data_IF_359493654715
#
_entry.id   IF_359493654715
#
_cell.length_a   1.000
_cell.length_b   1.000
_cell.length_c   1.000
_cell.angle_alpha   90.00
_cell.angle_beta   90.00
_cell.angle_gamma   90.00
#
_symmetry.space_group_name_H-M   'P 1'
#
loop_
_entity.id
_entity.type
_entity.pdbx_description
1 polymer ?
#
# COMPACT_ATOMS: atom_id res chain seq x y z
N UNK A 1 -30.12 -104.58 25.22
CA UNK A 1 -30.05 -105.22 26.53
C UNK A 1 -31.57 -103.71 26.60
N UNK A 2 -32.94 -104.37 26.89
CA UNK A 2 -33.91 -103.71 27.93
C UNK A 2 -34.04 -102.44 28.84
N UNK A 3 -34.39 -101.35 29.46
CA UNK A 3 -35.42 -101.90 29.93
C UNK A 3 -36.94 -101.18 29.74
N UNK A 4 -38.02 -101.80 29.87
CA UNK A 4 -39.11 -100.73 31.01
C UNK A 4 -39.44 -99.84 30.21
N UNK A 5 -40.88 -100.22 29.32
CA UNK A 5 -42.08 -99.49 29.83
C UNK A 5 -42.94 -99.54 30.92
N UNK A 6 -43.61 -99.16 32.52
CA UNK A 6 -44.56 -98.04 31.64
C UNK A 6 -44.86 -96.76 32.85
N UNK A 7 -45.70 -96.17 32.94
CA UNK A 7 -46.72 -95.94 34.37
C UNK A 7 -47.15 -95.02 33.77
N UNK A 8 -48.74 -94.87 32.99
CA UNK A 8 -50.10 -94.21 33.28
C UNK A 8 -50.23 -93.67 34.78
N UNK A 9 -51.15 -92.70 34.96
CA UNK A 9 -52.49 -92.67 34.66
C UNK A 9 -53.29 -91.25 34.47
N UNK A 10 -54.48 -91.64 33.61
CA UNK A 10 -55.44 -90.93 33.11
C UNK A 10 -56.45 -90.15 34.05
N UNK A 11 -57.64 -89.84 34.26
CA UNK A 11 -58.33 -89.56 32.68
C UNK A 11 -59.52 -87.60 33.17
N UNK A 12 -59.77 -86.86 32.64
CA UNK A 12 -61.25 -86.89 32.55
C UNK A 12 -61.64 -86.37 30.97
N UNK A 13 -63.04 -87.00 30.11
CA UNK A 13 -63.89 -86.82 29.48
C UNK A 13 -64.13 -85.69 28.89
N UNK A 14 -64.48 -85.77 27.46
CA UNK A 14 -65.90 -85.05 27.29
C UNK A 14 -66.14 -84.17 25.52
N UNK A 15 -66.73 -85.05 24.71
CA UNK A 15 -66.94 -84.39 23.75
C UNK A 15 -66.61 -84.80 21.74
N UNK A 16 -67.99 -85.56 21.79
CA UNK A 16 -67.88 -85.96 20.23
C UNK A 16 -67.56 -85.29 19.08
N UNK A 17 -66.29 -85.06 18.73
CA UNK A 17 -65.86 -86.04 17.05
C UNK A 17 -66.15 -84.53 15.88
N UNK A 18 -64.99 -83.62 15.51
CA UNK A 18 -64.81 -82.73 14.61
C UNK A 18 -63.34 -82.96 14.23
N UNK A 19 -62.84 -83.33 12.74
CA UNK A 19 -61.26 -83.45 12.53
C UNK A 19 -60.38 -81.73 12.43
N UNK A 20 -58.95 -81.79 12.95
CA UNK A 20 -58.15 -80.77 12.63
C UNK A 20 -57.25 -80.60 11.17
N UNK A 21 -57.58 -79.54 10.58
CA UNK A 21 -56.21 -79.41 10.42
C UNK A 21 -55.56 -78.35 10.15
N UNK A 22 -54.11 -78.27 9.03
CA UNK A 22 -53.24 -78.21 9.67
C UNK A 22 -51.99 -77.47 9.80
N UNK A 23 -50.67 -77.70 11.31
CA UNK A 23 -49.92 -76.59 11.46
C UNK A 23 -49.40 -76.36 9.53
N UNK A 24 -49.20 -74.83 10.13
CA UNK A 24 -48.04 -74.03 8.59
C UNK A 24 -46.71 -73.74 9.46
N UNK A 25 -45.83 -73.21 8.48
CA UNK A 25 -44.35 -73.62 8.94
C UNK A 25 -44.39 -72.09 9.52
N UNK A 26 -42.86 -72.10 10.32
CA UNK A 26 -42.88 -70.83 11.20
C UNK A 26 -42.07 -69.58 10.44
N UNK A 27 -42.28 -68.78 10.57
CA UNK A 27 -42.18 -67.44 9.34
C UNK A 27 -40.34 -67.50 9.28
N UNK A 28 -39.91 -66.86 8.12
CA UNK A 28 -38.70 -66.35 8.29
C UNK A 28 -37.96 -65.31 8.95
N UNK A 29 -36.90 -64.94 9.03
CA UNK A 29 -36.52 -63.64 10.29
C UNK A 29 -36.87 -62.69 10.18
N UNK A 30 -36.03 -61.21 10.97
CA UNK A 30 -37.11 -60.61 11.11
C UNK A 30 -35.92 -59.62 10.30
N UNK A 31 -36.40 -58.24 9.19
CA UNK A 31 -35.67 -57.82 8.55
C UNK A 31 -34.95 -56.88 8.98
N UNK A 32 -33.62 -56.65 8.46
CA UNK A 32 -32.96 -55.25 9.22
C UNK A 32 -33.13 -54.47 9.74
N UNK A 33 -32.78 -53.61 10.52
CA UNK A 33 -33.29 -52.40 10.93
C UNK A 33 -33.05 -51.41 10.22
N UNK A 34 -33.84 -50.92 8.98
CA UNK A 34 -33.00 -50.17 7.40
C UNK A 34 -33.84 -48.77 7.71
N UNK A 35 -34.59 -48.19 8.56
CA UNK A 35 -35.12 -46.57 8.44
C UNK A 35 -34.18 -45.85 9.69
N UNK A 36 -33.96 -46.34 10.95
CA UNK A 36 -33.30 -45.61 11.54
C UNK A 36 -32.11 -44.40 11.60
N UNK A 37 -31.61 -45.82 11.45
CA UNK A 37 -29.75 -45.19 11.01
C UNK A 37 -30.13 -44.31 9.59
N UNK A 38 -31.06 -44.42 8.94
CA UNK A 38 -31.13 -43.72 7.58
C UNK A 38 -31.35 -41.96 8.26
N UNK A 39 -32.53 -42.20 8.73
CA UNK A 39 -33.01 -40.89 9.33
C UNK A 39 -32.25 -40.18 10.73
N UNK A 40 -31.47 -40.79 11.20
CA UNK A 40 -30.28 -40.33 12.27
C UNK A 40 -29.71 -39.54 10.76
N UNK A 41 -29.20 -40.57 9.82
CA UNK A 41 -27.96 -39.51 9.08
C UNK A 41 -28.76 -38.29 8.30
N UNK A 42 -30.13 -38.36 8.00
CA UNK A 42 -30.31 -37.39 7.45
C UNK A 42 -30.70 -36.43 8.22
N UNK A 43 -31.20 -36.56 9.57
CA UNK A 43 -30.91 -35.45 10.33
C UNK A 43 -29.95 -34.73 11.01
N UNK A 44 -28.88 -35.83 11.15
CA UNK A 44 -27.62 -35.39 11.51
C UNK A 44 -27.39 -34.39 10.13
N UNK A 45 -27.26 -34.64 8.57
CA UNK A 45 -27.15 -33.92 7.35
C UNK A 45 -27.43 -32.88 7.48
N UNK A 46 -28.60 -32.85 7.87
CA UNK A 46 -29.44 -31.83 7.70
C UNK A 46 -29.06 -30.70 8.68
N UNK A 47 -28.99 -31.16 9.93
CA UNK A 47 -28.18 -29.85 11.44
C UNK A 47 -27.00 -29.54 11.05
N UNK A 48 -26.26 -30.24 10.18
CA UNK A 48 -24.27 -29.93 9.59
C UNK A 48 -24.99 -29.19 8.54
N UNK A 49 -26.08 -29.20 7.57
CA UNK A 49 -26.30 -28.22 6.38
C UNK A 49 -27.05 -27.20 6.88
N UNK A 50 -27.50 -26.74 7.94
CA UNK A 50 -28.42 -25.42 9.11
C UNK A 50 -26.84 -25.00 9.77
N UNK A 51 -25.75 -25.94 10.42
CA UNK A 51 -24.57 -25.37 11.09
C UNK A 51 -23.88 -24.57 10.26
N UNK A 52 -23.45 -25.29 8.53
CA UNK A 52 -22.80 -24.59 7.62
C UNK A 52 -23.50 -23.69 7.03
N UNK A 53 -24.74 -23.20 6.82
CA UNK A 53 -25.62 -22.27 6.20
C UNK A 53 -25.84 -20.73 7.40
N UNK A 54 -25.20 -20.85 8.73
CA UNK A 54 -25.29 -19.89 9.16
C UNK A 54 -23.81 -19.08 9.52
N UNK A 55 -22.69 -19.95 9.56
CA UNK A 55 -21.28 -19.53 9.19
C UNK A 55 -20.74 -19.18 8.29
N UNK A 56 -21.28 -19.32 6.76
CA UNK A 56 -21.35 -19.32 5.41
C UNK A 56 -21.14 -17.32 5.27
N UNK A 57 -22.42 -17.10 5.73
CA UNK A 57 -22.85 -15.41 5.26
C UNK A 57 -21.82 -14.44 6.00
N UNK A 58 -21.82 -15.30 6.72
CA UNK A 58 -20.71 -14.23 8.03
C UNK A 58 -19.44 -13.61 8.11
N UNK A 59 -18.85 -15.04 7.42
CA UNK A 59 -17.45 -14.45 6.84
C UNK A 59 -17.52 -13.86 6.13
N UNK A 60 -18.56 -13.80 4.58
CA UNK A 60 -18.32 -13.18 3.09
C UNK A 60 -18.60 -11.64 3.38
N UNK A 61 -19.64 -11.47 4.14
CA UNK A 61 -19.81 -10.04 4.39
C UNK A 61 -18.17 -9.35 5.43
N UNK A 62 -18.04 -9.89 6.30
CA UNK A 62 -16.16 -9.65 6.71
C UNK A 62 -15.36 -9.54 5.83
N UNK A 63 -15.45 -10.41 4.65
CA UNK A 63 -14.49 -10.42 3.75
C UNK A 63 -14.70 -9.23 2.31
N UNK A 64 -15.93 -9.44 2.38
CA UNK A 64 -16.36 -8.39 1.52
C UNK A 64 -16.03 -6.96 1.56
N UNK A 65 -16.47 -6.74 3.13
CA UNK A 65 -16.31 -5.46 3.60
C UNK A 65 -14.58 -5.12 3.68
N UNK A 66 -13.68 -6.30 4.11
CA UNK A 66 -12.66 -6.09 4.02
C UNK A 66 -11.57 -5.43 2.75
N UNK A 67 -12.39 -6.49 1.76
CA UNK A 67 -12.17 -6.04 0.65
C UNK A 67 -12.35 -4.82 -0.61
N UNK A 68 -13.62 -3.96 -0.29
CA UNK A 68 -13.60 -2.89 0.03
C UNK A 68 -12.87 -1.75 0.64
N UNK A 69 -12.29 -1.98 1.96
CA UNK A 69 -11.56 -1.59 2.76
C UNK A 69 -9.97 -1.27 2.20
N UNK A 70 -9.49 -2.35 1.38
CA UNK A 70 -8.30 -2.65 0.53
C UNK A 70 -8.23 -1.44 -0.48
N UNK A 71 -9.83 -1.93 -1.23
CA UNK A 71 -9.39 -1.42 -2.91
C UNK A 71 -9.79 0.37 -2.90
N UNK A 72 -10.12 1.03 -1.34
CA UNK A 72 -10.35 2.12 -0.85
C UNK A 72 -9.59 2.78 -0.22
N UNK A 73 -8.20 2.32 0.06
CA UNK A 73 -7.37 2.36 0.92
C UNK A 73 -6.02 2.57 -0.43
N UNK A 74 -6.29 1.15 -1.27
CA UNK A 74 -5.44 1.27 -2.50
C UNK A 74 -5.86 2.83 -3.21
N UNK A 75 -6.74 2.84 -3.57
CA UNK A 75 -7.25 4.03 -4.70
C UNK A 75 -6.73 5.50 -3.71
N UNK A 76 -6.92 5.35 -2.28
CA UNK A 76 -6.27 6.64 -1.64
C UNK A 76 -4.99 7.03 -1.98
N UNK A 77 -3.91 5.78 -1.98
CA UNK A 77 -2.56 5.67 -1.74
C UNK A 77 -1.92 6.19 -2.89
N UNK A 78 -2.69 5.43 -4.33
CA UNK A 78 -2.61 5.92 -5.55
C UNK A 78 -2.91 7.45 -6.05
N UNK A 79 -3.86 7.94 -5.49
CA UNK A 79 -3.72 9.40 -5.16
C UNK A 79 -3.20 9.89 -4.66
N UNK A 80 -2.89 9.53 -3.61
CA UNK A 80 -1.81 10.62 -3.15
C UNK A 80 -0.11 10.35 -3.73
N UNK A 81 0.07 9.27 -4.12
CA UNK A 81 1.73 8.85 -4.76
C UNK A 81 1.00 10.11 -6.64
N UNK A 82 0.26 9.84 -6.93
CA UNK A 82 -0.08 10.85 -8.28
C UNK A 82 0.04 12.41 -7.60
N UNK A 83 -0.61 12.63 -6.68
CA UNK A 83 0.23 14.03 -6.41
C UNK A 83 0.74 14.47 -5.67
N UNK A 84 2.32 13.70 -5.37
CA UNK A 84 3.35 13.76 -5.08
C UNK A 84 3.78 13.64 -6.36
N UNK A 85 4.01 12.54 -7.20
CA UNK A 85 4.30 12.90 -8.64
C UNK A 85 4.04 14.57 -9.25
N UNK A 86 3.08 14.69 -9.50
CA UNK A 86 2.65 16.03 -10.11
C UNK A 86 3.38 17.22 -9.57
N UNK A 87 3.74 17.54 -7.98
CA UNK A 87 3.88 17.82 -7.13
C UNK A 87 5.39 18.22 -7.30
N UNK A 88 5.78 17.05 -7.41
CA UNK A 88 7.57 16.99 -8.33
C UNK A 88 7.81 17.20 -9.80
N UNK A 89 6.90 17.20 -10.77
CA UNK A 89 6.75 17.35 -11.94
C UNK A 89 6.50 18.91 -12.21
N UNK A 90 5.97 19.63 -10.97
CA UNK A 90 5.78 21.07 -11.01
C UNK A 90 7.31 21.83 -10.68
N UNK A 91 7.41 20.86 -9.42
CA UNK A 91 8.81 21.74 -8.79
C UNK A 91 9.43 21.72 -9.85
N UNK A 92 9.91 20.52 -10.68
CA UNK A 92 11.08 20.48 -11.60
C UNK A 92 11.11 21.55 -13.06
N UNK A 93 9.17 21.47 -12.94
CA UNK A 93 9.08 22.89 -14.04
C UNK A 93 9.78 24.19 -13.27
N UNK A 94 8.97 24.58 -12.12
CA UNK A 94 9.19 25.65 -11.82
C UNK A 94 10.84 26.26 -11.30
N UNK A 95 11.47 25.17 -11.54
CA UNK A 95 12.88 25.16 -11.00
C UNK A 95 13.79 25.61 -12.46
N UNK A 96 13.12 24.89 -13.81
CA UNK A 96 13.57 25.52 -15.03
C UNK A 96 13.39 26.77 -15.03
N UNK A 97 11.90 27.05 -15.17
CA UNK A 97 11.31 28.27 -15.29
C UNK A 97 11.87 29.61 -14.61
N UNK A 98 12.52 29.07 -13.28
CA UNK A 98 13.33 30.21 -12.61
C UNK A 98 14.93 30.51 -13.30
N UNK A 99 15.18 29.92 -14.10
CA UNK A 99 15.93 30.49 -15.07
C UNK A 99 17.73 30.91 -14.44
N UNK A 100 17.86 30.19 -13.42
CA UNK A 100 18.53 29.86 -12.84
C UNK A 100 20.03 30.01 -12.96
N UNK A 101 20.11 29.32 -14.58
CA UNK A 101 21.32 29.64 -15.27
C UNK A 101 22.02 30.43 -16.02
N UNK A 102 20.92 31.40 -16.36
CA UNK A 102 20.87 32.84 -17.19
C UNK A 102 21.31 33.64 -16.12
N UNK A 103 20.67 33.72 -14.73
CA UNK A 103 20.93 34.33 -13.63
C UNK A 103 22.60 34.45 -13.30
N UNK A 104 23.15 33.40 -12.91
CA UNK A 104 23.86 32.79 -12.76
C UNK A 104 25.00 33.17 -13.90
N UNK A 105 25.10 33.39 -15.12
CA UNK A 105 25.66 33.89 -16.12
C UNK A 105 25.87 35.44 -16.18
N UNK A 106 24.51 35.98 -15.53
CA UNK A 106 24.71 37.30 -15.52
C UNK A 106 25.47 37.85 -14.45
N UNK A 107 25.54 37.06 -13.41
CA UNK A 107 26.28 37.43 -12.41
C UNK A 107 27.29 37.06 -12.48
N UNK A 108 28.15 35.81 -13.50
CA UNK A 108 29.61 36.01 -13.69
C UNK A 108 30.27 36.75 -15.21
N UNK A 109 28.94 37.80 -15.58
CA UNK A 109 29.25 38.89 -16.86
C UNK A 109 29.55 40.08 -15.78
N UNK A 110 28.97 40.03 -14.23
CA UNK A 110 28.77 41.58 -13.90
C UNK A 110 29.85 41.76 -13.24
N UNK A 111 30.71 40.35 -12.51
CA UNK A 111 31.73 40.27 -11.99
C UNK A 111 33.01 40.38 -12.67
N UNK A 112 33.32 39.52 -13.89
CA UNK A 112 33.84 40.35 -14.68
C UNK A 112 34.11 41.96 -15.13
N UNK A 113 32.69 42.68 -14.74
CA UNK A 113 33.01 44.00 -15.11
C UNK A 113 33.48 44.68 -14.29
N UNK A 114 33.02 44.20 -12.61
CA UNK A 114 33.26 44.69 -11.83
C UNK A 114 35.03 44.44 -11.95
N UNK A 115 36.18 43.53 -12.06
CA UNK A 115 36.86 43.13 -12.24
C UNK A 115 37.75 44.08 -12.97
N UNK A 116 36.62 44.59 -14.34
CA UNK A 116 37.26 45.37 -14.94
C UNK A 116 37.29 47.18 -15.06
N UNK A 117 36.14 47.21 -14.42
CA UNK A 117 35.81 48.83 -13.62
C UNK A 117 36.86 48.71 -12.33
N UNK A 118 37.54 47.56 -11.80
CA UNK A 118 38.80 47.88 -10.55
C UNK A 118 39.70 48.13 -11.07
N UNK A 119 40.25 47.12 -11.96
CA UNK A 119 41.34 47.40 -13.27
C UNK A 119 41.62 49.02 -13.52
N UNK A 120 40.78 49.43 -14.27
CA UNK A 120 40.86 50.76 -13.93
C UNK A 120 40.80 52.12 -13.35
N UNK A 121 40.05 51.88 -12.10
CA UNK A 121 39.89 52.50 -11.19
C UNK A 121 41.69 52.65 -10.42
N UNK A 122 41.95 51.29 -10.26
CA UNK A 122 43.64 51.43 -9.96
C UNK A 122 44.59 51.80 -10.57
N UNK A 123 44.23 51.99 -11.81
CA UNK A 123 45.31 52.69 -12.84
C UNK A 123 44.85 54.20 -13.11
N UNK A 124 43.59 54.34 -12.20
CA UNK A 124 43.36 56.16 -12.70
C UNK A 124 42.70 56.16 -13.70
N UNK A 125 41.97 55.82 -14.41
CA UNK A 125 41.29 55.56 -15.44
C UNK A 125 39.98 55.99 -15.69
N UNK A 126 39.50 55.24 -14.61
CA UNK A 126 37.93 55.26 -13.96
C UNK A 126 37.45 55.77 -12.70
N UNK A 127 36.84 56.50 -12.64
CA UNK A 127 36.03 57.16 -10.65
C UNK A 127 35.59 56.01 -10.14
N UNK A 128 35.67 56.17 -8.68
CA UNK A 128 35.48 55.32 -7.89
C UNK A 128 33.75 55.14 -8.07
N UNK A 129 32.92 56.23 -8.42
CA UNK A 129 31.93 55.69 -8.73
C UNK A 129 31.19 54.62 -9.61
N UNK A 130 32.34 54.78 -10.69
CA UNK A 130 32.22 53.53 -11.71
C UNK A 130 32.54 52.50 -11.76
N UNK A 131 33.39 52.21 -10.32
CA UNK A 131 33.64 50.89 -9.89
C UNK A 131 32.58 50.54 -8.75
N UNK A 132 32.07 51.47 -7.88
CA UNK A 132 31.12 51.36 -6.91
C UNK A 132 29.81 51.08 -7.78
N UNK A 133 29.53 51.65 -8.70
CA UNK A 133 27.99 51.19 -9.55
C UNK A 133 28.35 49.59 -9.78
N UNK A 134 29.43 49.37 -10.38
CA UNK A 134 29.67 47.86 -10.91
C UNK A 134 29.50 46.72 -9.93
N UNK A 135 29.91 46.95 -8.82
CA UNK A 135 29.77 46.32 -7.54
C UNK A 135 28.41 45.90 -7.15
N UNK A 136 27.66 47.42 -7.04
CA UNK A 136 26.43 47.47 -6.96
C UNK A 136 25.25 46.58 -7.99
N UNK A 137 25.67 46.15 -8.54
CA UNK A 137 25.14 45.71 -10.18
C UNK A 137 25.88 44.15 -9.82
N UNK A 138 26.55 43.81 -9.55
CA UNK A 138 27.12 42.37 -9.35
C UNK A 138 25.90 42.09 -8.04
N UNK A 139 26.14 42.93 -6.91
CA UNK A 139 25.43 42.75 -5.63
C UNK A 139 24.08 42.24 -5.98
N UNK A 140 23.21 43.06 -6.63
CA UNK A 140 22.03 43.03 -6.93
C UNK A 140 21.63 41.62 -7.35
N UNK A 141 22.84 40.88 -8.43
CA UNK A 141 22.20 39.72 -9.12
C UNK A 141 22.81 38.98 -8.81
N UNK A 142 23.53 38.85 -7.66
CA UNK A 142 23.83 37.67 -6.34
C UNK A 142 22.81 37.54 -6.16
N UNK A 143 22.20 38.59 -5.84
CA UNK A 143 20.92 38.49 -4.48
C UNK A 143 19.89 38.04 -5.08
N UNK A 144 19.27 38.52 -6.58
CA UNK A 144 18.40 37.73 -7.55
C UNK A 144 18.84 36.50 -7.60
N UNK A 145 19.95 35.45 -7.89
CA UNK A 145 19.92 34.48 -8.15
C UNK A 145 19.53 34.31 -6.37
N UNK A 146 20.36 34.37 -5.66
CA UNK A 146 19.90 33.70 -4.46
C UNK A 146 18.72 33.35 -3.58
N UNK A 147 17.40 34.53 -4.33
CA UNK A 147 16.45 34.65 -3.67
C UNK A 147 15.81 33.63 -5.09
N UNK A 148 15.80 33.53 -6.06
CA UNK A 148 15.40 32.75 -7.13
C UNK A 148 15.24 31.61 -7.10
N UNK A 149 17.02 31.31 -6.65
CA UNK A 149 17.21 29.25 -5.57
C UNK A 149 16.47 29.56 -4.68
N UNK A 150 16.22 29.89 -3.36
CA UNK A 150 15.56 29.84 -1.90
C UNK A 150 14.68 28.63 -2.10
N UNK A 151 13.39 28.93 -2.91
CA UNK A 151 12.47 28.03 -3.03
C UNK A 151 12.53 26.70 -3.16
N UNK A 152 13.66 26.09 -3.88
CA UNK A 152 13.45 24.99 -4.34
C UNK A 152 14.83 23.93 -3.41
N UNK A 153 14.46 22.77 -3.26
CA UNK A 153 15.19 21.74 -2.86
C UNK A 153 16.62 21.32 -3.50
N UNK A 154 17.53 21.05 -2.25
CA UNK A 154 18.56 20.62 -2.52
C UNK A 154 18.96 19.75 -4.17
N UNK A 155 18.20 18.75 -3.51
CA UNK A 155 17.82 17.23 -5.14
C UNK A 155 17.89 17.92 -6.11
N UNK A 156 17.45 19.66 -6.87
CA UNK A 156 17.58 19.79 -7.97
C UNK A 156 18.63 20.98 -8.30
N UNK A 157 19.95 20.79 -7.35
CA UNK A 157 20.93 21.83 -7.93
C UNK A 157 22.26 20.80 -7.76
N UNK A 158 22.33 19.70 -9.07
CA UNK A 158 23.16 18.53 -8.91
C UNK A 158 24.22 19.61 -10.25
N UNK A 159 23.85 20.38 -11.09
CA UNK A 159 24.65 21.57 -12.04
C UNK A 159 24.81 22.84 -11.45
N UNK A 160 24.20 23.42 -10.81
CA UNK A 160 24.17 25.14 -10.18
C UNK A 160 24.45 24.90 -8.76
N UNK A 161 24.86 25.99 -8.11
CA UNK A 161 25.27 26.50 -7.09
C UNK A 161 23.68 26.73 -6.42
N UNK A 162 23.27 26.24 -5.03
CA UNK A 162 22.36 26.42 -4.30
C UNK A 162 22.25 28.18 -3.73
N UNK A 163 23.42 28.55 -3.66
CA UNK A 163 23.48 30.06 -3.80
C UNK A 163 24.91 30.60 -3.85
N UNK A 164 25.15 31.65 -4.12
CA UNK A 164 26.45 32.20 -4.46
C UNK A 164 27.11 32.63 -3.35
N UNK A 165 28.26 31.57 -3.60
CA UNK A 165 28.88 32.22 -2.14
C UNK A 165 30.01 33.31 -2.58
N UNK A 166 29.51 34.35 -1.84
CA UNK A 166 30.80 35.64 -2.31
C UNK A 166 32.00 35.27 -1.62
N UNK A 167 32.06 34.44 -0.66
CA UNK A 167 33.65 33.76 -0.40
C UNK A 167 34.19 32.65 -1.29
N UNK A 168 33.80 32.72 -2.38
CA UNK A 168 34.27 31.74 -3.51
C UNK A 168 34.52 32.68 -4.82
N UNK A 169 36.01 32.64 -4.96
CA UNK A 169 36.32 33.42 -5.53
C UNK A 169 36.26 33.34 -7.07
N UNK A 170 34.86 32.61 -7.89
CA UNK A 170 34.10 32.62 -9.04
C UNK A 170 33.21 33.59 -9.15
N UNK A 171 32.82 33.49 -8.26
CA UNK A 171 31.83 34.25 -7.72
C UNK A 171 31.38 35.44 -6.68
N UNK A 172 32.35 35.92 -5.89
CA UNK A 172 32.64 36.99 -5.15
C UNK A 172 33.18 38.30 -6.23
N UNK A 173 31.60 38.96 -6.01
CA UNK A 173 32.08 40.50 -6.60
C UNK A 173 32.81 41.72 -6.29
N UNK A 174 33.57 41.25 -5.18
CA UNK A 174 34.66 42.20 -4.61
C UNK A 174 36.14 41.54 -4.54
N UNK A 175 36.20 40.49 -5.06
CA UNK A 175 37.62 39.69 -5.23
C UNK A 175 38.81 40.64 -5.32
N UNK A 176 38.97 42.00 -6.04
CA UNK A 176 39.74 43.06 -6.12
C UNK A 176 40.04 43.95 -5.10
N UNK A 177 39.44 43.77 -3.32
CA UNK A 177 39.49 44.19 -2.46
C UNK A 177 40.17 43.44 -1.38
N UNK A 178 39.94 42.18 -1.31
CA UNK A 178 40.58 41.46 -0.67
C UNK A 178 41.69 41.05 -0.71
N UNK A 179 43.39 42.16 -0.12
CA UNK A 179 44.61 41.72 -0.46
C UNK A 179 44.93 40.19 -0.11
N UNK A 180 45.64 39.74 -1.15
CA UNK A 180 46.37 38.94 -1.06
C UNK A 180 47.18 38.70 0.35
N UNK A 181 46.62 38.19 1.43
CA UNK A 181 47.67 38.34 2.77
C UNK A 181 48.21 37.02 2.77
#
# INVERSE_FOLDING_TARGET
>A
MYPQSPMYPPPVTGGPGYPPPPFLPAPPPPPPPRSRAFVLLLVAVLLLAAATAVTAPLGWSGVAHRRQTVTDRRAELDRIDRQAQAAAAKQETDFRDADLATLLQRVKTLDTATDTAYSRWRTGVARYGELDGAMNDCDDAVIAYDRAAAPFPDRLFTALPRRINLDNPETDCGRAFTPNI
#
